data_IF_439980841379
#
_entry.id   IF_439980841379
#
_cell.length_a   1.000
_cell.length_b   1.000
_cell.length_c   1.000
_cell.angle_alpha   90.00
_cell.angle_beta   90.00
_cell.angle_gamma   90.00
#
_symmetry.space_group_name_H-M   'P 1'
#
loop_
_entity.id
_entity.type
_entity.pdbx_description
1 polymer ?
#
# COMPACT_ATOMS: atom_id res chain seq x y z
N UNK A 1 21.80 -8.82 -6.98
CA UNK A 1 20.77 -9.66 -6.79
C UNK A 1 20.15 -8.10 -5.84
N UNK A 2 19.60 -6.85 -6.24
CA UNK A 2 19.13 -6.11 -5.72
C UNK A 2 17.83 -6.37 -5.15
N UNK A 3 17.03 -6.88 -4.26
CA UNK A 3 15.87 -6.94 -3.71
C UNK A 3 15.65 -5.26 -3.17
N UNK A 4 15.59 -4.57 -4.05
CA UNK A 4 14.81 -3.29 -3.70
C UNK A 4 13.13 -3.92 -3.36
N UNK A 5 12.94 -3.81 -2.27
CA UNK A 5 11.81 -3.79 -1.45
C UNK A 5 10.97 -2.37 -2.44
N UNK A 6 10.17 -2.76 -3.18
CA UNK A 6 9.08 -2.25 -4.16
C UNK A 6 8.05 -0.84 -2.97
N UNK A 7 7.66 -2.02 -1.96
CA UNK A 7 6.78 -1.81 -1.12
C UNK A 7 7.23 -0.59 -0.03
N UNK A 8 8.59 -0.67 0.18
CA UNK A 8 9.41 0.25 1.20
C UNK A 8 9.33 1.72 0.51
N UNK A 9 9.20 1.96 -0.41
CA UNK A 9 9.37 3.50 -1.22
C UNK A 9 7.75 4.09 -0.69
N UNK A 10 8.21 5.79 -0.36
CA UNK A 10 6.98 6.31 -0.66
C UNK A 10 5.65 6.38 -1.54
N UNK A 11 6.81 6.29 -2.47
CA UNK A 11 5.63 6.21 -3.73
C UNK A 11 5.19 5.09 -4.09
N UNK A 12 5.03 3.99 -3.72
CA UNK A 12 4.43 2.65 -3.65
C UNK A 12 3.01 2.59 -2.44
N UNK A 13 3.24 3.39 -1.42
CA UNK A 13 2.47 3.81 -0.27
C UNK A 13 1.70 4.62 -0.67
N UNK A 14 1.59 5.40 -1.49
CA UNK A 14 1.19 6.48 -2.05
C UNK A 14 0.21 5.82 -3.30
N UNK A 15 0.64 5.62 -3.93
CA UNK A 15 0.07 4.17 -5.40
C UNK A 15 -0.86 3.18 -4.42
N UNK A 16 -0.85 2.79 -3.24
CA UNK A 16 -1.61 2.12 -2.64
C UNK A 16 -2.74 2.57 -2.10
N UNK A 17 -2.78 3.90 -1.88
CA UNK A 17 -3.50 4.69 -0.93
C UNK A 17 -4.66 5.23 -2.35
N UNK A 18 -3.69 5.83 -2.78
CA UNK A 18 -4.26 6.40 -4.84
C UNK A 18 -5.76 5.05 -4.62
N UNK A 19 -4.97 3.57 -5.45
CA UNK A 19 -6.05 2.65 -5.72
C UNK A 19 -6.71 1.99 -4.62
N UNK A 20 -6.83 2.42 -3.06
CA UNK A 20 -7.99 2.11 -2.19
C UNK A 20 -9.16 3.13 -2.26
N UNK A 21 -8.54 4.46 -2.74
CA UNK A 21 -9.46 5.41 -2.80
C UNK A 21 -10.39 5.92 -4.17
N UNK A 22 -9.69 4.48 -5.16
CA UNK A 22 -10.71 5.02 -6.38
C UNK A 22 -10.99 3.12 -6.41
N UNK A 23 -11.31 2.45 -5.14
CA UNK A 23 -11.96 1.51 -4.59
C UNK A 23 -11.29 0.03 -5.06
N UNK A 24 -10.11 -0.03 -5.82
CA UNK A 24 -9.71 -1.18 -5.79
C UNK A 24 -9.33 -2.03 -4.28
N UNK A 25 -9.46 -3.42 -4.49
CA UNK A 25 -9.56 -4.19 -3.21
C UNK A 25 -8.35 -4.26 -2.75
N UNK A 26 -8.00 -4.72 -1.74
CA UNK A 26 -6.51 -5.39 -1.22
C UNK A 26 -5.50 -6.20 -2.06
N UNK A 27 -6.52 -7.42 -2.31
CA UNK A 27 -5.80 -8.27 -3.36
C UNK A 27 -5.60 -7.90 -4.54
N UNK A 28 -6.23 -6.94 -5.41
CA UNK A 28 -6.25 -6.47 -6.61
C UNK A 28 -5.01 -5.32 -6.71
N UNK A 29 -5.11 -4.97 -5.63
CA UNK A 29 -3.80 -3.59 -5.60
C UNK A 29 -2.67 -4.41 -5.42
N UNK A 30 -2.42 -5.46 -4.74
CA UNK A 30 -0.87 -6.81 -4.65
C UNK A 30 -1.37 -6.80 -6.00
N UNK A 31 -1.96 -7.29 -6.31
CA UNK A 31 -1.65 -8.31 -7.70
C UNK A 31 -0.71 -7.06 -8.96
N UNK A 32 -1.45 -6.03 -8.85
CA UNK A 32 -1.14 -4.90 -10.30
C UNK A 32 0.08 -4.28 -9.30
N UNK A 33 0.12 -4.04 -8.22
CA UNK A 33 1.78 -3.36 -7.65
C UNK A 33 3.00 -4.57 -7.70
N UNK A 34 2.60 -5.81 -8.08
CA UNK A 34 3.61 -6.99 -7.64
C UNK A 34 4.11 -6.93 -6.22
N UNK A 35 3.21 -6.85 -5.50
CA UNK A 35 3.64 -6.73 -3.68
C UNK A 35 2.51 -7.87 -2.81
N UNK A 36 3.00 -7.84 -1.69
CA UNK A 36 2.30 -8.96 -0.99
C UNK A 36 0.94 -8.25 -0.49
N UNK A 37 -0.54 -8.93 -0.31
CA UNK A 37 -1.42 -8.14 -0.17
C UNK A 37 -1.27 -7.76 1.80
N UNK A 38 -0.71 -8.08 2.56
CA UNK A 38 -0.17 -8.52 3.52
C UNK A 38 0.48 -6.67 3.72
N UNK A 39 1.65 -6.33 2.92
CA UNK A 39 2.09 -4.92 2.59
C UNK A 39 0.95 -3.57 2.42
N UNK A 40 0.11 -4.05 1.45
CA UNK A 40 -0.96 -3.37 1.23
C UNK A 40 -1.77 -3.18 2.49
N UNK A 41 -1.99 -4.14 3.36
CA UNK A 41 -3.02 -3.91 4.88
C UNK A 41 -2.01 -2.68 5.60
N UNK A 42 -0.55 -3.22 5.63
CA UNK A 42 -0.25 -2.32 7.00
C UNK A 42 -0.08 -1.18 6.34
N UNK A 43 0.24 -0.74 4.96
CA UNK A 43 0.10 0.44 4.43
C UNK A 43 -1.27 1.43 4.66
N UNK A 44 -2.44 0.48 4.71
CA UNK A 44 -3.33 1.26 4.80
C UNK A 44 -3.84 1.25 6.42
N UNK A 45 -3.12 0.07 7.14
CA UNK A 45 -3.37 0.52 8.64
C UNK A 45 -2.75 1.86 9.43
N UNK A 46 -1.59 2.02 8.56
CA UNK A 46 -0.83 3.37 9.19
C UNK A 46 -1.55 4.26 8.60
N UNK A 47 -1.82 4.35 7.05
CA UNK A 47 -2.79 6.04 7.43
C UNK A 47 -3.89 6.10 7.63
N UNK A 48 -3.92 5.05 8.32
CA UNK A 48 -5.78 4.91 9.41
C UNK A 48 -5.54 5.75 10.67
N UNK A 49 -4.32 5.18 11.05
CA UNK A 49 -3.44 5.93 12.39
C UNK A 49 -3.59 6.66 12.14
N UNK A 50 -2.69 7.45 11.08
CA UNK A 50 -2.18 8.56 10.92
C UNK A 50 -3.01 9.94 11.09
N UNK A 51 -4.35 9.75 10.16
CA UNK A 51 -6.06 10.16 10.13
C UNK A 51 -6.29 10.73 12.16
N UNK A 52 -5.99 9.37 12.73
CA UNK A 52 -7.33 9.14 14.27
C UNK A 52 -5.74 10.28 14.88
N UNK A 53 -4.87 10.48 14.57
CA UNK A 53 -3.85 11.55 15.45
C UNK A 53 -3.82 12.88 14.98
N UNK A 54 -4.72 12.97 13.84
CA UNK A 54 -4.69 14.97 13.57
C UNK A 54 -6.17 15.14 14.45
#
# INVERSE_FOLDING_TARGET
MNYTDKGRTPYIKNLILKMAVNGSGVRDTGRVLEISPTTVIATLKKADELIDNV
#
